data_IF_274465981678
#
_entry.id   IF_274465981678
#
_cell.length_a   1.000
_cell.length_b   1.000
_cell.length_c   1.000
_cell.angle_alpha   90.00
_cell.angle_beta   90.00
_cell.angle_gamma   90.00
#
_symmetry.space_group_name_H-M   'P 1'
#
loop_
_entity.id
_entity.type
_entity.pdbx_description
1 polymer ?
#
# COMPACT_ATOMS: atom_id res chain seq x y z
N UNK A 1 -58.17 45.03 -9.70
CA UNK A 1 -56.70 45.35 -9.81
C UNK A 1 -56.44 43.69 -10.16
N UNK A 2 -56.14 43.68 -11.26
CA UNK A 2 -54.63 43.30 -11.96
C UNK A 2 -53.89 43.51 -11.50
N UNK A 3 -53.22 42.53 -11.79
CA UNK A 3 -51.67 41.90 -12.49
C UNK A 3 -51.00 40.65 -11.65
N UNK A 4 -51.29 39.50 -12.80
CA UNK A 4 -50.47 39.73 -13.59
C UNK A 4 -48.88 38.97 -12.86
N UNK A 5 -48.49 37.52 -12.99
CA UNK A 5 -47.37 36.77 -12.44
C UNK A 5 -46.69 36.05 -13.95
N UNK A 6 -46.09 36.51 -14.78
CA UNK A 6 -45.97 35.95 -15.89
C UNK A 6 -44.68 34.59 -15.22
N UNK A 7 -44.59 33.08 -15.61
CA UNK A 7 -43.58 32.54 -15.81
C UNK A 7 -42.20 32.71 -16.49
N UNK A 8 -41.03 32.87 -16.34
CA UNK A 8 -40.38 32.80 -17.12
C UNK A 8 -39.16 31.76 -16.78
N UNK A 9 -39.30 30.75 -17.26
CA UNK A 9 -38.12 29.81 -17.12
C UNK A 9 -36.92 29.85 -18.06
N UNK A 10 -36.14 30.67 -17.61
CA UNK A 10 -34.69 30.55 -18.00
C UNK A 10 -34.04 28.96 -18.25
N UNK A 11 -34.05 28.66 -19.88
CA UNK A 11 -33.33 27.26 -19.85
C UNK A 11 -31.75 27.76 -20.05
N UNK A 12 -30.73 27.43 -19.07
CA UNK A 12 -29.09 27.89 -19.24
C UNK A 12 -28.77 27.09 -19.99
N UNK A 13 -28.11 26.93 -21.13
CA UNK A 13 -27.60 25.91 -22.26
C UNK A 13 -25.87 25.90 -21.43
N UNK A 14 -25.77 25.15 -20.72
CA UNK A 14 -24.40 24.90 -20.34
C UNK A 14 -23.66 23.88 -21.74
N UNK A 15 -22.71 24.54 -22.43
CA UNK A 15 -22.08 24.33 -23.68
C UNK A 15 -20.49 23.71 -22.21
N UNK A 16 -20.83 22.30 -22.03
CA UNK A 16 -20.05 21.08 -21.99
C UNK A 16 -18.76 21.08 -22.42
N UNK A 17 -17.86 21.65 -21.80
CA UNK A 17 -15.85 21.82 -22.12
C UNK A 17 -15.75 20.49 -21.42
N UNK A 18 -15.81 19.79 -22.63
CA UNK A 18 -15.43 17.72 -22.39
C UNK A 18 -13.89 18.70 -22.05
N UNK A 19 -13.21 18.78 -20.95
CA UNK A 19 -11.96 18.37 -20.39
C UNK A 19 -11.16 17.43 -21.23
N UNK A 20 -10.35 17.24 -21.86
CA UNK A 20 -9.59 16.32 -22.71
C UNK A 20 -8.06 16.26 -21.46
N UNK A 21 -8.61 15.46 -20.85
CA UNK A 21 -7.96 14.93 -19.40
C UNK A 21 -6.45 14.82 -20.28
N UNK A 22 -5.45 15.43 -19.75
CA UNK A 22 -4.08 15.17 -20.54
C UNK A 22 -3.33 13.66 -20.21
N UNK A 23 -2.22 13.32 -21.11
CA UNK A 23 -2.03 12.20 -20.55
C UNK A 23 -1.42 12.12 -19.14
N UNK A 24 -1.53 11.02 -18.36
CA UNK A 24 -1.29 10.88 -17.24
C UNK A 24 0.63 10.30 -17.69
N UNK A 25 1.75 11.23 -17.20
CA UNK A 25 2.80 10.80 -17.14
C UNK A 25 3.05 9.22 -17.02
N UNK A 26 3.63 8.60 -18.08
CA UNK A 26 3.82 7.44 -18.17
C UNK A 26 4.66 6.87 -16.04
N UNK A 27 4.47 6.09 -15.36
CA UNK A 27 4.95 5.48 -14.16
C UNK A 27 6.58 5.24 -14.70
N UNK A 28 7.46 5.95 -13.51
CA UNK A 28 9.01 5.61 -13.56
C UNK A 28 9.06 4.71 -12.92
N UNK A 29 8.35 3.92 -12.10
CA UNK A 29 8.41 2.52 -11.85
C UNK A 29 7.71 1.27 -12.95
N UNK A 30 8.07 0.42 -12.58
CA UNK A 30 7.55 -0.91 -12.71
C UNK A 30 7.67 -1.88 -11.39
N UNK A 31 6.36 -3.01 -11.54
CA UNK A 31 6.10 -3.73 -10.56
C UNK A 31 6.81 -5.03 -11.15
N UNK A 32 7.53 -5.82 -10.55
CA UNK A 32 7.68 -6.91 -11.15
C UNK A 32 7.22 -8.30 -9.88
N UNK A 33 6.54 -9.30 -10.24
CA UNK A 33 6.02 -10.37 -9.32
C UNK A 33 6.61 -11.42 -9.48
N UNK A 34 7.33 -12.47 -8.79
CA UNK A 34 7.25 -13.92 -8.51
C UNK A 34 6.63 -14.62 -9.07
N UNK A 35 6.97 -15.62 -10.15
CA UNK A 35 6.38 -16.16 -10.72
C UNK A 35 5.52 -17.30 -9.55
N UNK A 36 6.24 -17.92 -8.67
CA UNK A 36 5.59 -18.52 -8.01
C UNK A 36 4.46 -17.87 -7.16
N UNK A 37 3.99 -17.11 -7.10
CA UNK A 37 2.54 -15.98 -6.50
C UNK A 37 1.52 -16.99 -7.32
N UNK A 38 0.23 -17.83 -6.49
CA UNK A 38 -0.55 -18.01 -6.91
C UNK A 38 -1.66 -17.46 -7.27
N UNK A 39 -2.81 -17.16 -8.25
CA UNK A 39 -3.47 -16.39 -8.55
C UNK A 39 -4.49 -16.23 -7.69
N UNK A 40 -4.74 -16.53 -6.77
CA UNK A 40 -5.48 -15.52 -5.83
C UNK A 40 -4.71 -15.27 -4.70
N UNK A 41 -3.48 -15.23 -4.37
CA UNK A 41 -2.30 -14.58 -3.72
C UNK A 41 -2.02 -13.32 -4.49
N UNK A 42 -2.42 -13.30 -5.71
CA UNK A 42 -1.76 -11.93 -7.10
C UNK A 42 -2.22 -10.90 -5.95
N UNK A 43 -3.70 -10.39 -5.86
CA UNK A 43 -3.53 -9.23 -5.52
C UNK A 43 -3.29 -8.60 -4.29
N UNK A 44 -2.78 -9.32 -3.09
CA UNK A 44 -1.97 -8.93 -2.27
C UNK A 44 -0.65 -8.44 -2.52
N UNK A 45 0.05 -9.18 -3.04
CA UNK A 45 1.51 -8.94 -3.39
C UNK A 45 1.56 -6.88 -4.49
N UNK A 46 0.72 -7.51 -5.62
CA UNK A 46 0.16 -6.27 -6.41
C UNK A 46 -0.55 -5.20 -5.59
N UNK A 47 -0.89 -5.09 -4.09
CA UNK A 47 -1.23 -4.00 -3.33
C UNK A 47 0.23 -3.57 -2.62
N UNK A 48 1.17 -4.54 -2.02
CA UNK A 48 2.61 -4.45 -1.40
C UNK A 48 3.52 -3.43 -2.84
N UNK A 49 3.57 -4.11 -3.67
CA UNK A 49 4.64 -3.11 -4.37
C UNK A 49 3.96 -1.88 -5.34
N UNK A 50 2.63 -1.62 -5.70
CA UNK A 50 2.27 -0.58 -5.60
C UNK A 50 1.74 0.52 -4.55
N UNK A 51 1.72 -0.07 -3.53
CA UNK A 51 2.37 0.64 -2.19
C UNK A 51 3.83 1.51 -2.15
N UNK A 52 4.77 0.45 -2.52
CA UNK A 52 6.31 0.90 -2.48
C UNK A 52 6.59 1.92 -3.90
N UNK A 53 5.47 1.41 -5.41
CA UNK A 53 5.75 2.79 -6.63
C UNK A 53 5.36 3.88 -6.11
N UNK A 54 4.22 3.73 -5.68
CA UNK A 54 3.93 5.85 -4.78
C UNK A 54 4.79 6.06 -3.97
N UNK A 55 5.11 5.24 -3.15
CA UNK A 55 6.49 5.67 -2.42
C UNK A 55 7.66 6.41 -2.94
N UNK A 56 8.02 5.59 -3.77
CA UNK A 56 9.29 5.47 -4.76
C UNK A 56 8.84 7.07 -5.73
N UNK A 57 7.75 7.39 -6.18
CA UNK A 57 7.32 8.46 -7.27
C UNK A 57 7.80 9.67 -6.31
N UNK A 58 7.02 9.47 -5.41
CA UNK A 58 6.15 10.66 -4.55
C UNK A 58 6.36 10.36 -3.15
N UNK A 59 5.56 9.53 -2.57
CA UNK A 59 5.61 9.98 -0.91
C UNK A 59 6.60 10.21 -0.27
N UNK A 60 8.18 9.28 -0.92
CA UNK A 60 9.19 9.50 -0.14
C UNK A 60 10.08 11.15 -0.42
N UNK A 61 9.94 11.69 -1.32
CA UNK A 61 10.37 13.30 -1.76
C UNK A 61 9.22 14.39 -1.32
N UNK A 62 7.80 14.13 -0.86
CA UNK A 62 7.47 14.92 -0.48
C UNK A 62 7.31 14.75 1.35
N UNK A 63 7.63 13.68 1.78
CA UNK A 63 8.36 13.63 3.46
C UNK A 63 9.83 14.30 3.63
N UNK A 64 10.46 13.95 2.61
CA UNK A 64 12.17 14.77 2.41
C UNK A 64 11.99 15.82 1.95
N UNK A 65 11.87 16.89 1.98
CA UNK A 65 11.97 17.83 0.94
C UNK A 65 13.29 18.73 0.79
N UNK A 66 14.13 18.12 -0.64
CA UNK A 66 15.31 18.47 -0.75
C UNK A 66 16.13 17.31 -0.96
N UNK A 67 15.44 15.76 -1.10
CA UNK A 67 16.34 14.80 -0.89
C UNK A 67 16.86 14.12 -2.56
N UNK A 68 17.98 14.34 -2.91
CA UNK A 68 18.60 14.52 -4.34
C UNK A 68 18.51 13.41 -4.76
N UNK A 69 18.36 12.08 -4.21
CA UNK A 69 17.83 10.61 -4.50
C UNK A 69 16.80 10.16 -3.54
N UNK A 70 16.01 8.93 -4.16
CA UNK A 70 15.22 7.96 -3.35
C UNK A 70 15.83 7.16 -2.24
N UNK A 71 15.33 7.06 -1.34
CA UNK A 71 16.24 6.06 -0.27
C UNK A 71 14.50 5.21 0.15
N UNK A 72 14.82 4.10 0.49
CA UNK A 72 13.77 3.11 1.09
C UNK A 72 14.19 3.19 2.22
N UNK A 73 12.45 2.74 3.31
CA UNK A 73 12.52 3.92 4.45
C UNK A 73 11.47 2.74 5.15
N UNK A 74 11.70 2.65 6.12
CA UNK A 74 10.60 1.62 7.27
C UNK A 74 9.15 2.11 7.46
N UNK A 75 8.67 3.59 7.14
CA UNK A 75 7.57 3.66 6.75
C UNK A 75 7.09 3.39 5.36
N UNK A 76 7.86 3.10 4.63
CA UNK A 76 7.47 2.80 3.25
C UNK A 76 7.13 1.02 3.24
N UNK A 77 8.04 0.59 3.87
CA UNK A 77 7.84 -1.41 4.31
C UNK A 77 6.55 -1.54 4.98
N UNK A 78 6.16 -0.96 6.24
CA UNK A 78 5.40 -0.72 6.68
C UNK A 78 4.29 -0.48 6.23
N UNK A 79 3.77 0.36 5.46
CA UNK A 79 2.83 0.72 5.04
C UNK A 79 2.56 -0.13 3.68
N UNK A 80 3.52 -0.43 2.72
CA UNK A 80 3.45 -1.97 1.97
C UNK A 80 2.99 -3.05 2.43
N UNK A 81 3.12 -3.64 3.90
CA UNK A 81 2.88 -4.80 4.40
C UNK A 81 1.81 -4.32 4.96
N UNK A 82 1.06 -2.82 5.37
CA UNK A 82 -0.10 -2.83 5.94
C UNK A 82 -1.61 -2.97 4.60
N UNK A 83 -0.79 -2.61 3.30
CA UNK A 83 -1.81 -2.48 2.08
C UNK A 83 -1.95 -4.00 1.65
N UNK A 84 -0.72 -4.67 1.91
CA UNK A 84 -0.84 -6.40 1.76
C UNK A 84 -1.45 -7.10 2.26
N UNK A 85 -1.25 -6.89 3.64
CA UNK A 85 -2.69 -7.35 4.71
C UNK A 85 -3.66 -7.34 4.91
N UNK A 86 -4.24 -5.96 4.74
CA UNK A 86 -5.46 -5.15 4.75
C UNK A 86 -6.20 -6.45 3.18
N UNK A 87 -5.73 -5.92 1.71
CA UNK A 87 -5.90 -6.80 0.39
C UNK A 87 -5.92 -8.20 0.96
N UNK A 88 -5.22 -8.53 1.59
CA UNK A 88 -5.66 -10.58 1.50
C UNK A 88 -6.59 -10.58 2.58
N UNK A 89 -6.75 -10.15 3.70
CA UNK A 89 -7.93 -10.05 4.77
C UNK A 89 -9.59 -9.99 4.38
N UNK A 90 -9.24 -8.91 3.23
CA UNK A 90 -10.40 -8.46 2.14
C UNK A 90 -10.71 -9.97 1.09
N UNK A 91 -10.16 -10.31 1.04
CA UNK A 91 -10.27 -11.78 -0.66
C UNK A 91 -10.28 -12.73 0.52
N UNK A 92 -9.55 -13.52 1.21
CA UNK A 92 -10.00 -14.71 2.46
C UNK A 92 -11.08 -14.77 3.01
N UNK A 93 -11.90 -13.22 3.05
CA UNK A 93 -12.85 -13.68 3.57
C UNK A 93 -14.00 -13.54 2.81
N UNK A 94 -13.95 -13.58 1.45
CA UNK A 94 -14.75 -13.81 0.58
C UNK A 94 -14.52 -15.04 0.05
N UNK A 95 -13.47 -15.73 -0.59
CA UNK A 95 -13.39 -16.93 -0.70
C UNK A 95 -12.60 -18.30 -0.39
N UNK A 96 -12.31 -17.87 1.13
CA UNK A 96 -11.64 -19.04 1.95
C UNK A 96 -10.38 -19.63 1.50
N UNK A 97 -9.60 -18.77 0.95
CA UNK A 97 -8.21 -19.01 0.43
C UNK A 97 -7.27 -19.01 1.51
N UNK A 98 -6.42 -19.86 1.50
CA UNK A 98 -4.82 -19.86 2.83
C UNK A 98 -3.86 -19.59 1.72
N UNK A 99 -2.68 -18.77 2.56
CA UNK A 99 -1.51 -18.77 2.47
C UNK A 99 -0.57 -18.24 3.44
N UNK A 100 0.03 -19.14 3.99
CA UNK A 100 0.67 -19.08 5.07
C UNK A 100 1.12 -18.07 5.92
N UNK A 101 2.13 -17.30 4.70
CA UNK A 101 2.67 -15.90 4.78
C UNK A 101 1.57 -14.92 5.16
N UNK A 102 0.49 -14.80 4.19
CA UNK A 102 -0.63 -13.84 4.09
C UNK A 102 -1.14 -14.05 5.04
N UNK A 103 -1.31 -15.21 5.58
CA UNK A 103 -2.30 -15.54 6.92
C UNK A 103 -1.64 -14.68 8.56
N UNK A 104 -0.40 -15.19 8.40
CA UNK A 104 0.41 -14.79 9.32
C UNK A 104 0.47 -13.35 9.33
N UNK A 105 0.49 -12.85 8.14
CA UNK A 105 0.78 -11.19 8.31
C UNK A 105 -0.50 -9.93 8.52
N UNK A 106 -1.41 -11.35 8.21
CA UNK A 106 -2.98 -10.71 9.21
C UNK A 106 -2.97 -10.89 10.11
N UNK A 107 -2.88 -11.96 10.88
CA UNK A 107 -2.52 -11.96 12.17
C UNK A 107 -1.85 -11.16 12.82
N UNK A 108 -0.87 -10.72 12.58
CA UNK A 108 0.03 -9.71 12.66
C UNK A 108 -0.38 -8.29 12.82
N UNK A 109 -1.27 -7.89 11.64
CA UNK A 109 -1.60 -6.56 11.56
C UNK A 109 -3.01 -6.53 13.14
N UNK A 110 -3.80 -7.85 12.53
CA UNK A 110 -4.87 -7.59 13.90
C UNK A 110 -4.42 -7.60 15.19
N UNK A 111 -3.03 -7.95 15.65
CA UNK A 111 -3.02 -7.72 17.15
C UNK A 111 -1.88 -6.16 16.91
N UNK A 112 -2.33 -5.63 16.04
CA UNK A 112 -1.12 -4.46 15.99
C UNK A 112 0.36 -4.42 16.38
N UNK A 113 0.60 -5.79 15.79
CA UNK A 113 2.03 -5.81 15.86
C UNK A 113 3.34 -5.78 14.58
N UNK A 114 2.40 -4.70 13.71
CA UNK A 114 2.86 -4.83 12.49
C UNK A 114 4.20 -3.79 12.27
N UNK A 115 4.51 -3.10 13.06
CA UNK A 115 5.38 -2.03 13.11
C UNK A 115 6.65 -2.71 13.72
N UNK A 116 6.48 -3.91 14.72
CA UNK A 116 7.22 -4.89 15.80
C UNK A 116 8.04 -5.66 14.47
N UNK A 117 6.79 -6.26 14.04
CA UNK A 117 7.04 -7.34 12.58
C UNK A 117 8.04 -6.87 11.60
N UNK A 118 7.81 -5.68 10.96
CA UNK A 118 8.36 -4.82 9.98
C UNK A 118 10.11 -4.72 10.71
N UNK A 119 10.19 -4.38 11.56
CA UNK A 119 11.21 -3.47 12.21
C UNK A 119 12.45 -5.42 12.51
N UNK A 120 11.47 -6.20 13.18
CA UNK A 120 12.42 -7.35 13.17
C UNK A 120 12.69 -8.21 12.09
N UNK A 121 11.61 -8.22 11.25
CA UNK A 121 12.05 -9.30 9.76
C UNK A 121 12.99 -8.43 8.67
N UNK A 122 12.46 -7.21 8.51
CA UNK A 122 12.76 -6.41 7.22
C UNK A 122 13.94 -4.96 6.87
N UNK A 123 14.26 -4.72 8.27
CA UNK A 123 15.18 -3.57 8.75
C UNK A 123 16.01 -3.60 8.16
N UNK A 124 16.59 -2.43 7.24
CA UNK A 124 17.65 -2.14 6.69
C UNK A 124 18.22 -1.01 7.54
N UNK A 125 19.98 -1.57 7.02
CA UNK A 125 20.69 -0.72 7.89
C UNK A 125 20.89 0.57 8.41
N UNK A 126 20.48 1.26 7.03
CA UNK A 126 20.47 2.82 7.48
C UNK A 126 19.04 3.21 7.62
N UNK A 127 18.33 2.83 8.15
CA UNK A 127 16.98 2.59 9.11
C UNK A 127 17.17 2.99 10.68
N UNK A 128 16.71 4.30 11.52
CA UNK A 128 16.42 4.62 12.85
C UNK A 128 15.36 3.47 13.30
N UNK A 129 15.36 3.00 14.24
CA UNK A 129 14.52 2.33 15.47
C UNK A 129 12.92 3.16 15.32
N UNK A 130 12.08 3.06 14.97
CA UNK A 130 10.92 3.83 15.16
C UNK A 130 10.57 3.58 16.84
N UNK A 131 9.86 4.85 17.00
CA UNK A 131 9.64 4.92 18.25
C UNK A 131 8.47 4.01 18.80
N UNK A 132 8.46 3.85 20.39
CA UNK A 132 7.38 3.25 20.78
C UNK A 132 7.18 1.77 20.32
N UNK A 133 8.21 1.21 19.83
CA UNK A 133 8.34 -0.39 19.59
C UNK A 133 8.13 -1.33 20.57
N UNK A 134 7.35 -2.16 20.71
CA UNK A 134 6.72 -2.77 21.76
C UNK A 134 7.24 -4.60 21.47
N UNK A 135 8.84 -4.30 21.79
CA UNK A 135 9.72 -5.72 21.00
C UNK A 135 9.31 -7.02 21.62
N UNK A 136 9.55 -6.67 23.38
CA UNK A 136 9.12 -7.43 23.91
C UNK A 136 7.96 -8.40 24.25
N UNK A 137 6.79 -7.38 23.56
CA UNK A 137 5.20 -7.70 23.80
C UNK A 137 4.89 -8.78 22.49
N UNK A 138 5.83 -8.57 21.23
CA UNK A 138 5.80 -8.98 20.01
C UNK A 138 6.80 -10.28 20.11
N UNK A 139 8.04 -10.33 20.76
CA UNK A 139 8.28 -11.64 21.02
C UNK A 139 8.07 -12.56 21.79
N UNK A 140 7.06 -12.55 22.87
CA UNK A 140 6.67 -13.46 22.93
C UNK A 140 5.36 -14.11 22.39
N UNK A 141 4.39 -12.77 21.78
CA UNK A 141 3.46 -13.03 20.88
C UNK A 141 3.67 -13.81 19.57
N UNK A 142 4.84 -13.36 18.80
CA UNK A 142 5.22 -13.89 17.83
C UNK A 142 5.57 -15.73 18.45
N UNK A 143 5.96 -15.84 19.58
CA UNK A 143 6.64 -17.48 19.98
C UNK A 143 5.34 -18.51 19.73
N UNK A 144 4.07 -17.78 20.06
CA UNK A 144 2.59 -18.45 20.40
C UNK A 144 2.63 -18.67 18.88
N UNK A 145 2.15 -17.67 17.93
CA UNK A 145 1.45 -17.46 16.79
C UNK A 145 2.28 -17.32 15.48
N UNK A 146 3.49 -17.29 15.34
CA UNK A 146 4.59 -17.38 14.19
C UNK A 146 4.77 -18.24 13.98
N UNK A 147 4.41 -19.81 14.06
CA UNK A 147 5.33 -21.05 14.18
C UNK A 147 6.13 -21.21 12.84
N UNK A 148 7.39 -21.62 13.21
CA UNK A 148 8.04 -21.77 11.68
C UNK A 148 7.74 -20.26 10.95
N UNK A 149 7.42 -19.51 10.88
CA UNK A 149 7.08 -18.38 10.31
C UNK A 149 8.65 -17.68 9.41
N UNK A 150 8.09 -17.87 8.19
CA UNK A 150 9.09 -17.27 7.24
C UNK A 150 8.93 -15.79 6.63
N UNK A 151 9.72 -14.99 6.85
CA UNK A 151 9.57 -13.36 6.01
C UNK A 151 9.45 -13.74 4.41
N UNK A 152 8.41 -13.01 4.13
CA UNK A 152 8.41 -13.13 2.27
C UNK A 152 8.40 -11.92 1.83
N UNK A 153 8.80 -11.58 0.75
CA UNK A 153 8.58 -10.39 -0.42
C UNK A 153 8.75 -11.21 -2.01
N UNK A 154 7.52 -11.18 -2.00
CA UNK A 154 6.97 -11.91 -3.38
C UNK A 154 6.72 -11.12 -5.14
N UNK A 155 6.80 -9.77 -4.61
CA UNK A 155 6.44 -8.40 -5.60
C UNK A 155 7.77 -7.45 -4.54
N UNK A 156 8.25 -6.69 -6.22
CA UNK A 156 8.82 -5.36 -5.77
C UNK A 156 8.70 -4.51 -7.26
N UNK A 157 8.41 -3.41 -6.55
CA UNK A 157 8.97 -2.05 -7.34
C UNK A 157 10.35 -1.43 -7.47
N UNK A 158 10.64 -1.17 -8.99
CA UNK A 158 11.74 -0.48 -9.14
C UNK A 158 11.61 0.53 -10.13
N UNK A 159 12.81 1.48 -10.52
CA UNK A 159 12.62 2.15 -11.03
C UNK A 159 12.78 1.41 -12.94
N UNK A 160 12.49 1.96 -13.99
CA UNK A 160 12.48 1.44 -15.39
C UNK A 160 14.20 1.73 -15.55
N UNK A 161 14.68 1.11 -16.17
CA UNK A 161 16.26 1.78 -16.81
C UNK A 161 15.82 2.30 -17.55
N UNK A 162 16.33 3.65 -17.94
CA UNK A 162 16.26 4.31 -19.17
C UNK A 162 16.91 3.39 -20.79
#
# INVERSE_FOLDING_TARGET
MRHLLLLAALLTVTAGCSAHAAPRPSPRTEIVIDRSVPQDALAPWLAYAGSRSVWMEKKFFERNPGAAAYRYTFAEELEAREACARVWSELRAKSGTSDRYLDDLVAVQKAGLLQEYTWVFFRDAGWSPPEGLRLAEFDRWRQEHLKEHRPETKALARFRKK
#
